data_IF_949309854190
#
_entry.id   IF_949309854190
#
_cell.length_a   1.000
_cell.length_b   1.000
_cell.length_c   1.000
_cell.angle_alpha   90.00
_cell.angle_beta   90.00
_cell.angle_gamma   90.00
#
_symmetry.space_group_name_H-M   'P 1'
#
loop_
_entity.id
_entity.type
_entity.pdbx_description
1 polymer ?
#
# COMPACT_ATOMS: atom_id res chain seq x y z
N UNK A 1 -7.86 1.88 -26.67
CA UNK A 1 -7.29 0.44 -26.27
C UNK A 1 -6.23 0.31 -25.64
N UNK A 2 -5.82 0.73 -24.45
CA UNK A 2 -4.95 0.53 -23.36
C UNK A 2 -4.83 -0.71 -23.40
N UNK A 3 -3.75 -1.10 -24.13
CA UNK A 3 -2.80 -2.52 -23.95
C UNK A 3 -2.97 -2.97 -22.43
N UNK A 4 -3.31 -3.67 -21.89
CA UNK A 4 -3.11 -4.20 -20.58
C UNK A 4 -1.65 -4.26 -20.14
N UNK A 5 -1.24 -3.86 -19.20
CA UNK A 5 0.16 -3.82 -19.35
C UNK A 5 1.02 -4.81 -17.99
N UNK A 6 -0.42 -5.78 -17.51
CA UNK A 6 -0.17 -6.41 -16.35
C UNK A 6 0.14 -7.67 -16.63
N UNK A 7 1.05 -8.25 -15.94
CA UNK A 7 1.63 -9.42 -15.83
C UNK A 7 1.47 -10.10 -17.31
N UNK A 8 1.96 -9.74 -18.25
CA UNK A 8 1.54 -10.17 -20.10
C UNK A 8 2.41 -11.47 -20.03
N UNK A 9 3.32 -11.29 -19.36
CA UNK A 9 4.04 -13.03 -19.14
C UNK A 9 3.66 -13.88 -18.03
N UNK A 10 2.48 -13.54 -17.15
CA UNK A 10 2.26 -14.54 -16.26
C UNK A 10 3.04 -14.84 -14.94
N UNK A 11 4.14 -14.27 -15.04
CA UNK A 11 5.18 -14.60 -14.31
C UNK A 11 4.86 -14.40 -12.48
N UNK A 12 4.23 -13.55 -12.30
CA UNK A 12 3.34 -13.60 -10.77
C UNK A 12 1.87 -14.74 -10.50
N UNK A 13 1.55 -15.73 -11.92
CA UNK A 13 0.74 -16.74 -11.68
C UNK A 13 1.05 -17.38 -10.16
N UNK A 14 0.09 -17.99 -9.61
CA UNK A 14 0.71 -18.93 -8.93
C UNK A 14 0.39 -20.65 -9.49
N UNK A 15 1.23 -21.31 -9.27
CA UNK A 15 1.21 -21.88 -10.06
C UNK A 15 1.14 -23.76 -8.77
N UNK A 16 1.62 -23.54 -7.14
CA UNK A 16 1.39 -24.31 -6.52
C UNK A 16 0.91 -23.45 -5.07
N UNK A 17 -0.02 -23.82 -4.39
CA UNK A 17 0.34 -23.40 -3.18
C UNK A 17 0.57 -24.69 -1.57
N UNK A 18 1.18 -24.26 -0.82
CA UNK A 18 1.59 -25.39 0.29
C UNK A 18 0.84 -24.86 1.65
N UNK A 19 1.09 -25.19 2.55
CA UNK A 19 0.47 -25.21 3.45
C UNK A 19 1.39 -25.65 5.31
N UNK A 20 2.49 -24.93 5.45
CA UNK A 20 3.17 -25.51 6.64
C UNK A 20 2.38 -25.05 7.90
N UNK A 21 2.97 -25.67 8.98
CA UNK A 21 2.38 -25.15 10.49
C UNK A 21 2.58 -23.30 10.77
N UNK A 22 3.60 -23.07 9.82
CA UNK A 22 3.98 -21.30 10.40
C UNK A 22 3.51 -20.66 9.14
N UNK A 23 3.43 -20.66 7.96
CA UNK A 23 3.32 -20.26 6.32
C UNK A 23 2.15 -21.14 5.68
N UNK A 24 1.63 -19.58 4.99
CA UNK A 24 1.30 -20.36 3.15
C UNK A 24 2.41 -20.24 2.35
N UNK A 25 2.63 -21.13 1.81
CA UNK A 25 4.09 -21.07 0.60
C UNK A 25 2.94 -21.35 -0.53
N UNK A 26 3.69 -19.63 -1.32
CA UNK A 26 2.82 -20.01 -2.50
C UNK A 26 3.78 -20.26 -4.03
N UNK A 27 4.15 -20.57 -4.39
CA UNK A 27 5.01 -21.05 -6.03
C UNK A 27 4.37 -20.44 -6.96
N UNK A 28 5.04 -19.34 -7.80
CA UNK A 28 4.88 -18.80 -8.78
C UNK A 28 5.45 -19.27 -10.18
N UNK A 29 4.98 -18.68 -11.17
CA UNK A 29 4.85 -19.47 -12.72
C UNK A 29 6.41 -19.57 -12.94
N UNK A 30 7.42 -18.92 -12.41
CA UNK A 30 8.73 -18.53 -12.92
C UNK A 30 9.75 -19.26 -11.47
N UNK A 31 9.48 -20.36 -10.94
CA UNK A 31 9.14 -20.55 -9.88
C UNK A 31 9.80 -20.19 -8.17
N UNK A 32 9.71 -19.27 -8.41
CA UNK A 32 10.48 -17.81 -7.45
C UNK A 32 9.05 -18.88 -6.05
N UNK A 33 9.08 -18.50 -5.08
CA UNK A 33 8.31 -19.18 -3.84
C UNK A 33 7.77 -18.04 -3.15
N UNK A 34 7.04 -17.61 -2.29
CA UNK A 34 6.16 -16.65 -1.51
C UNK A 34 5.78 -17.23 -0.29
N UNK A 35 6.34 -16.80 1.21
CA UNK A 35 5.58 -17.90 2.07
C UNK A 35 5.14 -16.26 2.82
N UNK A 36 3.81 -16.53 3.29
CA UNK A 36 3.07 -15.66 3.93
C UNK A 36 2.36 -16.10 5.46
N UNK A 37 3.26 -15.25 6.83
CA UNK A 37 2.89 -16.27 7.60
C UNK A 37 1.84 -16.30 8.40
N UNK A 38 1.12 -17.66 8.69
CA UNK A 38 0.14 -17.55 9.47
C UNK A 38 -0.47 -17.06 10.64
N UNK A 39 0.65 -16.29 11.27
CA UNK A 39 -0.11 -15.48 11.96
C UNK A 39 -0.31 -13.93 12.14
N UNK A 40 -0.26 -13.46 10.51
CA UNK A 40 -0.74 -12.65 9.92
C UNK A 40 -2.64 -12.77 9.98
N UNK A 41 -2.81 -13.92 10.03
CA UNK A 41 -4.39 -14.38 9.55
C UNK A 41 -4.35 -15.30 10.40
N UNK A 42 -5.04 -14.62 11.14
CA UNK A 42 -6.00 -14.86 12.60
C UNK A 42 -6.34 -16.34 12.21
N UNK A 43 -7.52 -15.84 11.78
CA UNK A 43 -8.59 -17.54 11.45
C UNK A 43 -7.93 -18.62 10.88
N UNK A 44 -6.73 -18.31 9.99
CA UNK A 44 -6.29 -19.55 9.07
C UNK A 44 -5.20 -20.04 9.80
N UNK A 45 -4.75 -19.24 10.83
CA UNK A 45 -4.09 -19.63 12.30
C UNK A 45 -4.38 -20.87 12.52
N UNK A 46 -5.86 -20.52 12.99
CA UNK A 46 -6.63 -21.33 14.07
C UNK A 46 -7.51 -22.63 13.45
N UNK A 47 -7.33 -22.55 11.87
CA UNK A 47 -8.13 -23.07 11.02
C UNK A 47 -7.62 -24.50 11.33
N UNK A 48 -8.09 -25.68 11.38
CA UNK A 48 -8.28 -27.03 11.38
C UNK A 48 -7.10 -27.54 9.86
N UNK A 49 -5.92 -28.88 9.77
CA UNK A 49 -5.61 -29.04 8.81
C UNK A 49 -6.46 -29.26 7.62
N UNK A 50 -7.54 -29.68 7.53
CA UNK A 50 -8.67 -29.95 6.67
C UNK A 50 -9.00 -28.43 6.19
N UNK A 51 -9.73 -27.51 6.95
CA UNK A 51 -9.95 -26.50 6.21
C UNK A 51 -8.89 -25.62 5.70
N UNK A 52 -7.82 -25.55 6.39
CA UNK A 52 -7.03 -24.68 5.69
C UNK A 52 -6.61 -25.28 3.92
N UNK A 53 -6.89 -27.01 4.10
CA UNK A 53 -6.88 -27.10 2.10
C UNK A 53 -7.60 -26.65 1.85
N UNK A 54 -8.56 -26.32 2.09
CA UNK A 54 -10.00 -26.33 1.79
C UNK A 54 -9.81 -24.49 0.87
N UNK A 55 -8.96 -24.31 -0.15
CA UNK A 55 -8.63 -23.28 -0.91
C UNK A 55 -9.18 -22.85 -2.18
N UNK A 56 -9.23 -21.82 -2.78
CA UNK A 56 -9.52 -21.58 -4.29
C UNK A 56 -8.35 -20.29 -4.52
N UNK A 57 -7.97 -20.45 -6.10
CA UNK A 57 -7.72 -19.10 -6.78
C UNK A 57 -8.05 -18.54 -7.09
N UNK A 58 -8.12 -16.94 -6.13
CA UNK A 58 -8.58 -15.45 -7.11
C UNK A 58 -7.50 -14.45 -7.72
N UNK A 59 -8.22 -13.61 -8.07
CA UNK A 59 -7.59 -12.64 -8.71
C UNK A 59 -6.69 -13.31 -10.04
N UNK A 60 -7.18 -13.60 -11.01
CA UNK A 60 -6.81 -14.01 -12.18
C UNK A 60 -5.32 -15.27 -11.86
N UNK A 61 -5.20 -15.56 -10.63
CA UNK A 61 -4.21 -16.81 -9.96
C UNK A 61 -3.20 -15.90 -9.45
N UNK A 62 -3.57 -14.73 -8.66
CA UNK A 62 -2.48 -13.67 -8.24
C UNK A 62 -3.21 -13.99 -6.56
N UNK A 63 -3.98 -14.81 -6.25
CA UNK A 63 -4.70 -14.50 -4.65
C UNK A 63 -4.99 -15.99 -4.80
N UNK A 64 -5.22 -16.46 -3.06
CA UNK A 64 -5.75 -17.90 -2.40
C UNK A 64 -6.68 -17.11 -1.82
N UNK A 65 -7.54 -17.85 -1.48
CA UNK A 65 -9.05 -17.23 -0.39
C UNK A 65 -9.58 -18.71 0.17
N UNK A 66 -9.62 -18.57 1.64
CA UNK A 66 -10.74 -19.95 2.05
C UNK A 66 -11.77 -18.79 2.23
N UNK A 67 -13.40 -19.69 1.33
CA UNK A 67 -14.40 -19.06 1.06
C UNK A 67 -14.90 -19.44 2.91
N UNK A 68 -14.99 -20.54 3.25
CA UNK A 68 -15.50 -21.06 4.62
C UNK A 68 -14.49 -20.77 5.81
N UNK A 69 -13.94 -19.67 5.85
CA UNK A 69 -13.02 -19.01 6.55
C UNK A 69 -13.34 -17.08 7.13
N UNK A 70 -13.70 -17.14 5.61
CA UNK A 70 -13.81 -15.56 5.46
C UNK A 70 -15.40 -15.49 4.49
N UNK A 71 -16.15 -15.80 4.69
CA UNK A 71 -17.69 -15.25 4.07
C UNK A 71 -18.13 -14.16 4.90
N UNK A 72 -18.12 -12.67 4.04
CA UNK A 72 -17.87 -12.70 2.74
C UNK A 72 -17.21 -11.78 2.75
N UNK A 73 -15.35 -11.82 3.41
CA UNK A 73 -14.66 -10.53 3.47
C UNK A 73 -13.40 -10.83 2.95
N UNK A 74 -12.94 -9.66 1.36
CA UNK A 74 -12.05 -9.59 0.91
C UNK A 74 -10.55 -9.68 1.90
N UNK A 75 -10.64 -9.45 3.25
CA UNK A 75 -9.71 -9.91 4.08
C UNK A 75 -9.22 -11.33 4.57
N UNK A 76 -9.70 -11.98 3.60
CA UNK A 76 -9.59 -13.23 3.86
C UNK A 76 -8.30 -14.22 3.15
N UNK A 77 -7.85 -13.10 1.96
CA UNK A 77 -6.60 -13.18 0.76
C UNK A 77 -5.27 -13.37 1.29
N UNK A 78 -4.55 -14.37 0.84
CA UNK A 78 -3.42 -14.05 0.66
C UNK A 78 -2.93 -14.16 -0.83
N UNK A 79 -2.63 -12.45 -1.01
CA UNK A 79 -2.38 -11.43 -2.45
C UNK A 79 -0.66 -11.97 -2.73
N UNK A 80 -0.21 -12.12 -3.90
CA UNK A 80 1.01 -12.27 -4.05
C UNK A 80 1.49 -10.85 -4.16
N UNK A 81 0.48 -9.74 -4.94
CA UNK A 81 0.60 -8.30 -5.11
C UNK A 81 1.39 -8.10 -3.48
N UNK A 82 0.07 -8.18 -2.03
CA UNK A 82 0.65 -7.69 -1.09
C UNK A 82 2.19 -7.97 -0.64
N UNK A 83 2.36 -9.13 -0.59
CA UNK A 83 3.63 -9.79 0.07
C UNK A 83 4.98 -9.16 -1.00
N UNK A 84 4.44 -9.13 -2.07
CA UNK A 84 5.49 -8.78 -3.18
C UNK A 84 5.86 -7.10 -2.91
N UNK A 85 4.53 -6.59 -2.54
CA UNK A 85 4.61 -4.80 -1.93
C UNK A 85 5.31 -4.74 -0.35
N UNK A 86 4.83 -5.56 0.16
CA UNK A 86 5.59 -5.27 1.58
C UNK A 86 6.81 -5.58 1.63
N UNK A 87 7.70 -7.07 1.04
CA UNK A 87 8.86 -7.24 0.23
C UNK A 87 10.16 -5.90 0.53
N UNK A 88 8.82 -5.13 -0.83
CA UNK A 88 9.51 -3.93 -1.35
C UNK A 88 10.01 -2.71 -0.26
N UNK A 89 8.71 -2.39 0.07
CA UNK A 89 8.46 -1.53 1.78
C UNK A 89 9.58 -1.93 2.89
N UNK A 90 9.68 -3.12 3.08
CA UNK A 90 10.70 -4.07 4.07
C UNK A 90 12.02 -3.54 4.10
N UNK A 91 12.38 -3.65 2.64
CA UNK A 91 13.34 -3.71 1.94
C UNK A 91 13.88 -2.27 1.72
N UNK A 92 13.39 -1.33 1.26
CA UNK A 92 13.64 0.25 1.32
C UNK A 92 13.63 0.57 2.84
N UNK A 93 12.51 0.57 3.65
CA UNK A 93 12.82 1.12 5.09
C UNK A 93 13.65 0.35 5.62
N UNK A 94 14.35 -1.05 5.43
CA UNK A 94 15.76 -1.56 6.19
C UNK A 94 17.26 -0.13 5.53
N UNK A 95 17.34 0.17 4.44
CA UNK A 95 18.05 1.05 4.06
C UNK A 95 17.85 2.31 4.37
N UNK A 96 16.93 2.57 4.56
CA UNK A 96 16.39 4.31 5.16
C UNK A 96 17.02 4.25 6.77
N UNK A 97 16.73 2.85 7.56
CA UNK A 97 17.28 2.74 9.17
C UNK A 97 18.58 2.45 8.94
N UNK A 98 19.45 1.62 7.68
CA UNK A 98 20.63 1.63 7.47
C UNK A 98 21.50 3.39 7.82
N UNK A 99 20.67 4.06 6.84
CA UNK A 99 21.05 5.63 6.75
C UNK A 99 20.94 6.25 7.37
N UNK A 100 20.16 6.09 8.71
CA UNK A 100 20.11 6.67 9.78
C UNK A 100 18.89 7.50 9.43
N UNK A 101 17.80 6.96 9.10
CA UNK A 101 16.68 7.46 8.56
C UNK A 101 16.65 9.14 7.24
N UNK A 102 17.90 9.07 7.00
CA UNK A 102 18.26 9.91 5.65
C UNK A 102 17.55 9.91 4.67
N UNK A 103 16.59 10.68 4.29
CA UNK A 103 16.32 9.91 3.22
C UNK A 103 16.76 10.46 1.47
N UNK A 104 17.70 11.06 1.95
CA UNK A 104 18.72 12.17 1.02
C UNK A 104 19.69 10.99 0.65
N UNK A 105 19.76 10.01 1.79
CA UNK A 105 21.05 8.90 1.61
C UNK A 105 20.94 7.73 1.08
N UNK A 106 19.58 7.39 0.42
CA UNK A 106 18.91 5.96 -0.13
C UNK A 106 18.75 6.48 -1.52
N UNK A 107 18.69 5.67 -2.03
CA UNK A 107 18.64 5.54 -3.75
C UNK A 107 17.03 6.56 -4.60
N UNK A 108 16.65 6.72 -5.06
CA UNK A 108 15.61 7.59 -5.80
C UNK A 108 14.08 6.44 -5.32
N UNK A 109 14.53 5.32 -6.04
CA UNK A 109 13.59 3.96 -6.03
C UNK A 109 12.91 3.88 -4.71
N UNK A 110 13.96 3.30 -3.46
CA UNK A 110 14.17 3.69 -2.14
C UNK A 110 12.83 4.67 -1.38
N UNK A 111 13.52 5.55 -2.11
CA UNK A 111 12.62 7.02 -1.46
C UNK A 111 11.50 7.32 -1.89
N UNK A 112 11.04 6.75 -2.90
CA UNK A 112 9.75 6.58 -3.71
C UNK A 112 8.95 5.27 -2.82
N UNK A 113 9.47 4.53 -2.72
CA UNK A 113 8.99 3.18 -1.87
C UNK A 113 8.42 3.62 -0.81
N UNK A 114 9.45 4.40 -0.24
CA UNK A 114 9.28 4.77 1.37
C UNK A 114 7.94 6.07 1.43
N UNK A 115 8.09 7.09 0.49
CA UNK A 115 7.09 8.11 0.32
C UNK A 115 5.96 7.01 0.19
N UNK A 116 5.71 5.87 -0.57
CA UNK A 116 4.26 5.55 -1.15
C UNK A 116 3.85 4.64 0.70
N UNK A 117 5.31 4.29 0.95
CA UNK A 117 4.35 3.36 2.08
C UNK A 117 4.01 4.01 3.22
N UNK A 118 5.09 5.59 3.75
CA UNK A 118 4.32 6.49 4.24
C UNK A 118 2.88 7.25 4.31
N UNK A 119 2.97 7.35 2.86
CA UNK A 119 1.08 8.07 2.62
C UNK A 119 0.08 6.74 2.65
N UNK A 120 0.35 5.28 2.52
CA UNK A 120 -0.32 4.68 2.69
C UNK A 120 -0.77 4.26 4.02
N UNK A 121 0.51 4.15 4.71
CA UNK A 121 0.41 3.62 6.25
C UNK A 121 -0.45 4.90 6.81
N UNK A 122 -0.23 6.21 6.72
CA UNK A 122 -1.02 7.27 7.84
C UNK A 122 -1.97 7.93 7.27
N UNK A 123 -2.33 8.06 5.82
CA UNK A 123 -3.62 8.22 5.38
C UNK A 123 -4.95 6.88 5.88
N UNK A 124 -4.61 5.58 6.26
CA UNK A 124 -5.47 4.74 6.38
C UNK A 124 -5.20 4.34 7.79
N UNK A 125 -4.54 5.34 8.52
CA UNK A 125 -4.72 5.19 10.01
C UNK A 125 -5.36 6.42 10.77
N UNK A 126 -5.17 7.78 9.89
CA UNK A 126 -5.60 8.87 10.80
C UNK A 126 -5.75 9.90 9.71
N UNK A 127 -5.93 9.99 8.32
CA UNK A 127 -5.77 10.61 7.11
C UNK A 127 -4.77 11.69 6.72
N UNK A 128 -5.02 11.74 5.46
CA UNK A 128 -4.00 13.43 5.26
C UNK A 128 -3.29 14.37 6.16
N UNK A 129 -3.84 14.58 6.98
CA UNK A 129 -3.07 15.20 7.76
C UNK A 129 -1.90 14.70 8.85
N UNK A 130 -2.55 13.40 9.01
CA UNK A 130 -1.65 12.59 9.79
C UNK A 130 -0.42 12.67 8.67
N UNK A 131 -0.89 12.06 7.90
CA UNK A 131 0.54 11.96 6.73
C UNK A 131 1.75 12.94 6.54
N UNK A 132 0.80 14.38 6.55
CA UNK A 132 1.57 15.79 5.87
C UNK A 132 2.43 15.90 7.20
N UNK A 133 1.17 15.82 8.72
CA UNK A 133 2.05 16.19 9.80
C UNK A 133 3.43 15.58 9.95
N UNK A 134 3.57 14.48 9.67
CA UNK A 134 4.61 13.35 10.28
C UNK A 134 5.53 13.37 9.85
N UNK A 135 5.50 13.77 7.81
CA UNK A 135 6.19 13.53 6.95
C UNK A 135 6.77 14.81 6.04
N UNK A 136 5.82 16.14 6.11
CA UNK A 136 6.07 17.15 5.54
C UNK A 136 6.00 16.85 4.18
N UNK A 137 5.42 18.35 3.53
CA UNK A 137 5.47 18.48 2.10
C UNK A 137 6.79 17.85 1.28
N UNK A 138 7.70 17.95 1.29
CA UNK A 138 8.70 17.29 0.98
C UNK A 138 8.54 15.38 0.67
N UNK A 139 7.88 15.42 1.84
CA UNK A 139 7.40 13.54 1.64
C UNK A 139 6.08 13.46 0.50
N UNK A 140 5.26 14.29 1.10
CA UNK A 140 4.11 14.38 0.04
C UNK A 140 4.09 14.62 -1.36
N UNK A 141 5.41 15.41 -1.84
CA UNK A 141 5.96 16.36 -3.46
C UNK A 141 6.20 14.53 -3.90
N UNK A 142 7.01 13.74 -2.90
CA UNK A 142 7.55 12.01 -3.50
C UNK A 142 6.70 11.44 -3.15
N UNK A 143 5.59 11.55 -2.66
CA UNK A 143 4.47 10.32 -2.68
C UNK A 143 3.60 10.86 -4.08
N UNK A 144 3.53 11.82 -4.43
CA UNK A 144 2.89 12.22 -5.65
C UNK A 144 3.36 12.10 -6.84
N UNK A 145 4.62 12.04 -7.12
CA UNK A 145 5.31 11.59 -7.85
C UNK A 145 5.85 10.64 -8.14
N UNK A 146 5.41 9.79 -7.33
CA UNK A 146 5.94 8.14 -7.00
C UNK A 146 4.48 7.57 -7.47
N UNK A 147 3.50 8.02 -7.06
CA UNK A 147 2.11 7.65 -7.55
C UNK A 147 1.83 7.75 -8.87
N UNK A 148 1.94 8.61 -9.86
CA UNK A 148 2.18 9.23 -11.24
C UNK A 148 3.01 7.96 -11.52
N UNK A 149 4.57 8.02 -11.06
CA UNK A 149 5.68 7.00 -11.95
C UNK A 149 4.98 5.36 -12.06
N UNK A 150 4.02 5.13 -11.11
CA UNK A 150 3.35 3.85 -10.92
C UNK A 150 2.09 3.85 -11.62
N UNK A 151 1.91 4.87 -12.31
CA UNK A 151 0.46 4.80 -12.77
C UNK A 151 -0.78 5.43 -12.25
N UNK A 152 -0.64 5.43 -10.78
CA UNK A 152 -1.98 5.68 -9.81
C UNK A 152 -2.27 7.31 -9.94
N UNK A 153 -2.96 7.12 -11.07
CA UNK A 153 -2.95 8.53 -11.22
C UNK A 153 -4.47 9.50 -10.52
N UNK A 154 -5.17 8.62 -10.03
CA UNK A 154 -6.31 8.69 -9.44
C UNK A 154 -6.26 9.07 -7.64
N UNK A 155 -5.44 8.16 -7.76
CA UNK A 155 -4.29 8.25 -5.88
C UNK A 155 -4.10 9.71 -5.80
N UNK A 156 -2.62 9.62 -6.81
CA UNK A 156 -2.01 10.67 -7.15
C UNK A 156 -2.93 12.32 -7.38
N UNK A 157 -4.29 12.26 -8.16
CA UNK A 157 -5.08 13.15 -7.89
C UNK A 157 -5.56 13.73 -6.61
N UNK A 158 -5.76 12.79 -5.86
CA UNK A 158 -6.54 13.14 -4.65
C UNK A 158 -5.23 13.48 -3.27
N UNK A 159 -4.37 13.18 -3.68
CA UNK A 159 -3.37 13.37 -2.94
C UNK A 159 -3.15 15.37 -2.55
N UNK A 160 -3.23 15.54 -4.79
CA UNK A 160 -2.84 16.85 -4.60
C UNK A 160 -4.16 17.76 -4.36
N UNK A 161 -5.39 17.26 -4.46
CA UNK A 161 -6.68 17.72 -4.34
C UNK A 161 -6.49 17.98 -2.51
N UNK A 162 -6.18 16.93 -1.65
CA UNK A 162 -5.62 17.65 -0.21
C UNK A 162 -5.22 18.50 0.00
N UNK A 163 -3.79 18.63 -0.58
CA UNK A 163 -2.81 19.28 -0.28
C UNK A 163 -3.45 20.51 -0.68
N UNK A 164 -4.27 21.11 -1.79
CA UNK A 164 -4.72 22.24 -2.15
C UNK A 164 -5.57 22.67 -1.34
N UNK A 165 -6.48 21.92 -0.35
CA UNK A 165 -7.03 22.60 0.79
C UNK A 165 -6.08 23.24 1.97
N UNK A 166 -5.02 22.57 2.26
CA UNK A 166 -4.07 22.78 3.20
C UNK A 166 -3.15 24.14 2.79
N UNK A 167 -3.12 24.12 1.51
CA UNK A 167 -1.83 24.95 1.34
C UNK A 167 -1.46 26.42 1.42
N UNK A 168 -3.36 27.16 1.56
CA UNK A 168 -3.43 28.52 2.13
C UNK A 168 -2.97 28.75 3.48
N UNK A 169 -3.40 27.78 4.16
CA UNK A 169 -3.10 27.72 5.79
C UNK A 169 -1.77 27.82 5.78
N UNK A 170 -1.04 27.28 5.31
CA UNK A 170 0.47 26.53 5.45
C UNK A 170 0.99 27.66 4.87
N UNK A 171 0.67 28.45 3.77
CA UNK A 171 1.46 29.38 3.68
C UNK A 171 0.72 31.26 4.17
N UNK A 172 -0.04 31.05 4.99
CA UNK A 172 -0.30 31.86 6.23
C UNK A 172 1.01 32.20 7.22
N UNK A 173 1.72 31.07 7.43
CA UNK A 173 2.98 31.06 8.48
C UNK A 173 2.51 30.96 9.46
N UNK A 174 3.79 31.03 10.52
CA UNK A 174 3.33 30.58 12.32
C UNK A 174 2.88 29.59 12.53
N UNK A 175 3.19 28.19 11.82
CA UNK A 175 2.93 26.78 11.66
C UNK A 175 3.92 26.13 12.02
N UNK A 176 4.35 25.82 13.58
CA UNK A 176 5.09 24.82 14.05
C UNK A 176 5.15 23.65 14.12
N UNK A 177 3.42 23.10 14.19
CA UNK A 177 3.14 21.43 14.43
C UNK A 177 1.94 21.30 13.06
N UNK A 178 1.45 20.22 13.11
CA UNK A 178 0.15 19.81 12.54
C UNK A 178 -0.90 20.78 13.37
N UNK A 179 -0.79 20.33 14.63
CA UNK A 179 -2.14 20.77 15.40
C UNK A 179 -2.23 22.01 15.01
N UNK A 180 -1.47 23.32 14.60
CA UNK A 180 -1.74 24.83 14.22
C UNK A 180 -2.26 24.84 12.61
N UNK A 181 -2.50 23.59 11.96
CA UNK A 181 -3.24 23.33 10.82
C UNK A 181 -4.71 22.91 11.75
N UNK A 182 -5.12 21.94 12.31
CA UNK A 182 -6.06 21.70 12.84
C UNK A 182 -6.58 22.82 13.20
N UNK A 183 -6.26 24.09 14.00
CA UNK A 183 -6.72 25.28 14.56
C UNK A 183 -7.61 26.01 13.78
N UNK A 184 -7.14 25.84 12.34
CA UNK A 184 -6.92 26.93 11.38
C UNK A 184 -8.30 26.51 10.09
N UNK A 185 -8.53 25.04 9.67
CA UNK A 185 -9.25 24.30 9.40
C UNK A 185 -10.50 24.79 9.23
N UNK A 186 -11.34 25.33 8.33
CA UNK A 186 -12.68 25.90 8.59
C UNK A 186 -13.24 24.31 8.45
N UNK A 187 -14.86 23.96 8.74
CA UNK A 187 -15.71 22.95 8.74
C UNK A 187 -15.40 22.95 7.41
N UNK A 188 -15.81 23.46 5.80
CA UNK A 188 -15.79 23.24 4.91
C UNK A 188 -14.20 22.54 4.40
N UNK A 189 -13.35 23.28 4.94
CA UNK A 189 -11.96 22.26 5.19
C UNK A 189 -11.71 20.77 5.06
N UNK A 190 -12.69 20.82 6.75
CA UNK A 190 -12.40 19.58 7.32
C UNK A 190 -13.60 18.32 6.33
N UNK A 191 -14.39 18.86 6.26
CA UNK A 191 -15.56 17.83 5.11
C UNK A 191 -14.73 17.34 4.18
N UNK A 192 -14.39 18.49 3.53
CA UNK A 192 -13.61 18.55 2.03
C UNK A 192 -12.58 17.76 2.47
N UNK A 193 -12.02 17.65 3.36
CA UNK A 193 -10.39 16.81 3.58
C UNK A 193 -10.88 15.16 3.91
N UNK A 194 -11.89 14.53 4.38
CA UNK A 194 -12.78 14.24 5.26
C UNK A 194 -13.32 13.02 3.96
N UNK A 195 -13.92 13.31 2.91
CA UNK A 195 -14.44 13.19 1.66
C UNK A 195 -12.94 12.50 1.09
N UNK A 196 -12.67 13.13 0.43
CA UNK A 196 -10.90 12.95 0.20
C UNK A 196 -10.09 11.95 0.54
N UNK A 197 -10.11 11.87 1.97
CA UNK A 197 -9.49 10.55 2.55
C UNK A 197 -10.89 9.18 2.48
N UNK A 198 -11.74 9.12 2.47
CA UNK A 198 -12.98 8.22 2.22
C UNK A 198 -12.26 7.97 0.89
N UNK A 199 -12.34 8.90 -0.14
CA UNK A 199 -11.90 9.03 -2.00
C UNK A 199 -10.62 8.26 -1.94
N UNK A 200 -9.94 8.21 -1.10
CA UNK A 200 -8.53 7.53 -1.01
C UNK A 200 -8.95 6.04 -0.63
N UNK A 201 -9.63 5.87 0.44
CA UNK A 201 -9.91 4.65 0.70
C UNK A 201 -10.76 3.53 0.57
N UNK A 202 -11.43 4.06 -0.67
CA UNK A 202 -11.89 3.09 -1.55
C UNK A 202 -10.75 2.52 -2.68
N UNK A 203 -9.29 2.90 -2.55
CA UNK A 203 -8.47 2.53 -3.46
C UNK A 203 -9.09 2.73 -5.02
N UNK A 204 -8.92 4.01 -5.66
CA UNK A 204 -9.07 3.62 -6.65
C UNK A 204 -8.64 3.38 -7.92
N UNK A 205 -7.09 3.12 -7.63
CA UNK A 205 -5.70 2.30 -8.27
C UNK A 205 -5.81 1.05 -7.80
N UNK A 206 -5.15 0.35 -7.88
CA UNK A 206 -4.76 -1.12 -8.11
C UNK A 206 -3.31 -0.92 -7.73
N UNK A 207 -3.33 -0.29 -6.54
CA UNK A 207 -2.03 0.39 -6.00
C UNK A 207 -0.83 -0.67 -5.77
N UNK A 208 -1.30 -1.67 -5.28
CA UNK A 208 -0.48 -2.58 -4.45
C UNK A 208 0.26 -3.43 -5.67
N UNK A 209 -0.41 -3.75 -6.96
CA UNK A 209 0.11 -4.26 -8.11
C UNK A 209 0.73 -3.47 -9.10
N UNK A 210 0.41 -2.03 -8.98
CA UNK A 210 1.30 -1.09 -9.89
C UNK A 210 2.27 -0.21 -9.05
N UNK A 211 2.38 -0.92 -7.76
CA UNK A 211 3.64 -0.58 -7.13
C UNK A 211 4.75 -2.34 -7.71
N UNK A 212 4.46 -2.94 -7.17
CA UNK A 212 4.92 -4.23 -7.44
C UNK A 212 5.15 -4.32 -9.18
N UNK A 213 4.73 -4.16 -10.10
CA UNK A 213 4.81 -4.27 -11.33
C UNK A 213 6.34 -3.06 -12.09
N UNK A 214 6.12 -1.85 -11.28
CA UNK A 214 7.08 -0.66 -11.62
C UNK A 214 8.57 -1.13 -10.92
N UNK A 215 8.50 -1.72 -9.94
CA UNK A 215 9.31 -1.44 -8.75
C UNK A 215 10.11 -2.97 -8.30
N UNK A 216 9.22 -3.80 -8.52
CA UNK A 216 9.12 -5.36 -8.63
C UNK A 216 10.85 -5.52 -9.42
N UNK A 217 11.48 -6.87 -9.44
CA UNK A 217 12.24 -7.40 -10.05
C UNK A 217 12.31 -7.69 -11.35
#
# INVERSE_FOLDING_TARGET
MTEDRFDTNGTYRITGVALTDTAVVLTLADGQTLAEPLRRHVRLEKATPAERERWRLIDDGHGVNWPELWDPSPEGMVSVWEILQDRLYDAALGRLKTADWNTDAISPRDRDLVALWRAEADINNGGFLQFLGNWGIRNHETAVAALDAVGATAAAGILRAMFIVVEPHLAAGGIESISDIYGRLTEADNERLGELDEAFWEYPDPLTRLVVEHYGP
#
